data_IF_973283271761
#
_entry.id   IF_973283271761
#
_cell.length_a   1.000
_cell.length_b   1.000
_cell.length_c   1.000
_cell.angle_alpha   90.00
_cell.angle_beta   90.00
_cell.angle_gamma   90.00
#
_symmetry.space_group_name_H-M   'P 1'
#
loop_
_entity.id
_entity.type
_entity.pdbx_description
1 polymer ?
#
# COMPACT_ATOMS: atom_id res chain seq x y z
N UNK A 1 -9.10 -19.10 -11.99
CA UNK A 1 -8.02 -18.32 -12.27
C UNK A 1 -8.14 -17.82 -10.88
N UNK A 2 -7.25 -18.12 -10.22
CA UNK A 2 -6.66 -17.45 -8.98
C UNK A 2 -6.03 -15.77 -8.83
N UNK A 3 -7.00 -15.06 -8.15
CA UNK A 3 -6.25 -13.79 -7.83
C UNK A 3 -5.53 -13.57 -6.66
N UNK A 4 -4.55 -13.09 -6.79
CA UNK A 4 -3.35 -12.74 -5.56
C UNK A 4 -3.50 -11.62 -4.90
N UNK A 5 -3.90 -11.02 -3.87
CA UNK A 5 -4.11 -9.54 -3.33
C UNK A 5 -2.83 -9.75 -1.85
N UNK A 6 -1.58 -9.16 -2.18
CA UNK A 6 -0.88 -8.50 -0.94
C UNK A 6 -1.68 -7.57 -0.66
N UNK A 7 -1.03 -7.24 0.77
CA UNK A 7 -1.76 -6.23 1.89
C UNK A 7 -0.50 -6.09 2.66
N UNK A 8 -0.19 -4.83 3.11
CA UNK A 8 0.65 -4.67 3.94
C UNK A 8 0.37 -4.81 5.82
N UNK A 9 -0.73 -4.76 6.03
CA UNK A 9 -1.65 -4.82 7.18
C UNK A 9 -2.56 -5.51 7.53
N UNK A 10 -2.91 -5.55 9.20
CA UNK A 10 -3.73 -6.48 9.34
C UNK A 10 -5.43 -5.91 8.75
N UNK A 11 -5.34 -4.79 9.26
CA UNK A 11 -6.62 -3.84 8.32
C UNK A 11 -6.95 -4.48 7.22
N UNK A 12 -6.05 -4.44 6.34
CA UNK A 12 -6.26 -4.16 4.85
C UNK A 12 -6.25 -5.41 4.32
N UNK A 13 -5.64 -7.10 5.31
CA UNK A 13 -5.76 -7.96 5.30
C UNK A 13 -7.19 -8.07 5.53
N UNK A 14 -7.97 -7.67 6.60
CA UNK A 14 -9.69 -8.31 7.12
C UNK A 14 -10.49 -7.54 5.62
N UNK A 15 -9.95 -6.45 4.97
CA UNK A 15 -10.55 -5.40 4.27
C UNK A 15 -10.34 -6.26 3.05
N UNK A 16 -9.35 -6.93 2.17
CA UNK A 16 -9.11 -7.12 1.19
C UNK A 16 -9.90 -8.87 1.23
N UNK A 17 -9.85 -9.41 2.71
CA UNK A 17 -10.62 -10.77 2.82
C UNK A 17 -12.35 -10.42 2.70
N UNK A 18 -12.52 -9.71 3.23
CA UNK A 18 -14.11 -9.48 3.22
C UNK A 18 -15.00 -9.10 1.87
N UNK A 19 -14.21 -8.71 1.01
CA UNK A 19 -14.42 -7.83 -0.18
C UNK A 19 -14.06 -8.98 -1.61
N UNK A 20 -13.01 -9.80 -1.01
CA UNK A 20 -12.73 -10.34 -2.23
C UNK A 20 -13.32 -12.27 -2.61
N UNK A 21 -13.58 -12.82 -3.96
CA UNK A 21 -13.60 -13.63 -3.85
C UNK A 21 -12.98 -15.34 -3.33
N UNK A 22 -14.05 -15.82 -2.76
CA UNK A 22 -13.86 -17.04 -1.84
C UNK A 22 -12.52 -18.05 -2.05
N UNK A 23 -12.01 -17.86 -3.69
CA UNK A 23 -10.47 -18.79 -3.77
C UNK A 23 -9.78 -17.49 -4.14
N UNK A 24 -9.99 -16.73 -3.66
CA UNK A 24 -8.49 -15.49 -3.88
C UNK A 24 -7.60 -15.88 -2.94
N UNK A 25 -6.67 -15.76 -2.82
CA UNK A 25 -5.31 -15.88 -1.86
C UNK A 25 -5.13 -14.59 -1.51
N UNK A 26 -5.30 -14.13 -0.56
CA UNK A 26 -4.80 -13.29 0.60
C UNK A 26 -4.01 -12.85 1.57
N UNK A 27 -2.71 -12.44 1.22
CA UNK A 27 -1.20 -12.74 1.71
C UNK A 27 -1.56 -10.84 2.77
N UNK A 28 -0.72 -11.12 4.04
CA UNK A 28 -0.57 -9.77 4.83
C UNK A 28 0.68 -9.94 5.30
N UNK A 29 1.28 -8.80 5.77
CA UNK A 29 2.71 -8.31 6.21
C UNK A 29 4.03 -8.40 5.21
N UNK A 30 5.27 -8.54 5.57
CA UNK A 30 6.13 -8.27 4.61
C UNK A 30 6.31 -9.25 4.47
N UNK A 31 6.35 -9.18 3.13
CA UNK A 31 7.03 -10.53 2.15
C UNK A 31 8.12 -9.91 1.17
N UNK A 32 9.00 -10.88 0.84
CA UNK A 32 9.85 -10.95 0.32
C UNK A 32 9.20 -11.25 -1.11
N UNK A 33 10.03 -10.99 -2.48
CA UNK A 33 10.19 -11.61 -3.42
C UNK A 33 9.75 -13.25 -4.04
N UNK A 34 11.34 -13.87 -2.74
CA UNK A 34 11.42 -15.07 -2.36
C UNK A 34 10.11 -15.43 -1.73
N UNK A 35 9.37 -14.92 -0.10
CA UNK A 35 8.17 -15.56 0.47
C UNK A 35 7.22 -15.60 -1.07
N UNK A 36 7.02 -14.76 -1.76
CA UNK A 36 6.05 -14.60 -2.78
C UNK A 36 6.22 -15.86 -3.74
N UNK A 37 7.41 -16.44 -3.80
CA UNK A 37 7.52 -17.61 -4.80
C UNK A 37 6.83 -18.92 -3.88
N UNK A 38 7.02 -18.72 -2.77
CA UNK A 38 7.04 -19.97 -1.66
C UNK A 38 5.39 -19.96 -1.27
N UNK A 39 4.95 -18.64 -1.36
CA UNK A 39 3.52 -18.68 -1.08
C UNK A 39 2.37 -18.38 -1.65
N UNK A 40 2.95 -18.15 -2.85
CA UNK A 40 1.77 -18.14 -4.09
C UNK A 40 1.92 -18.95 -4.91
N UNK A 41 1.02 -20.13 -4.98
CA UNK A 41 1.03 -21.36 -6.35
C UNK A 41 0.61 -21.26 -7.62
N UNK A 42 1.40 -21.79 -8.38
CA UNK A 42 0.98 -22.16 -9.86
C UNK A 42 -0.25 -21.37 -10.72
N UNK A 43 -0.98 -21.48 -9.72
CA UNK A 43 -2.59 -21.49 -10.45
C UNK A 43 -2.75 -19.97 -9.89
N UNK A 44 -1.94 -18.75 -10.09
CA UNK A 44 -1.73 -17.20 -10.11
C UNK A 44 -2.19 -17.09 -10.89
N UNK A 45 -3.02 -16.00 -11.53
CA UNK A 45 -2.95 -15.46 -12.86
C UNK A 45 -2.92 -14.29 -12.63
N UNK A 46 -2.61 -13.68 -11.72
CA UNK A 46 -2.52 -11.99 -11.65
C UNK A 46 -2.65 -11.31 -10.03
N UNK A 47 -1.49 -10.81 -9.52
CA UNK A 47 -1.44 -10.31 -8.25
C UNK A 47 -1.63 -8.67 -8.42
N UNK A 48 -2.56 -8.26 -7.22
CA UNK A 48 -2.27 -6.85 -6.70
C UNK A 48 -1.87 -6.52 -5.67
N UNK A 49 -1.26 -5.32 -5.38
CA UNK A 49 -0.88 -4.72 -4.17
C UNK A 49 -2.34 -3.92 -3.85
N UNK A 50 -2.61 -4.05 -2.56
CA UNK A 50 -4.10 -3.53 -2.17
C UNK A 50 -3.49 -3.22 -0.77
N UNK A 51 -4.09 -1.81 -0.56
CA UNK A 51 -3.46 -1.27 0.98
C UNK A 51 -3.62 0.34 0.97
N UNK A 52 -2.54 0.88 2.15
CA UNK A 52 -2.45 2.01 2.37
C UNK A 52 -0.99 2.53 2.05
N UNK A 53 -0.81 3.72 1.31
CA UNK A 53 0.49 4.44 1.06
C UNK A 53 0.59 5.73 1.58
N UNK A 54 1.69 6.07 1.41
CA UNK A 54 2.15 7.97 2.38
C UNK A 54 2.33 8.69 0.84
N UNK A 55 1.85 9.62 1.00
CA UNK A 55 2.44 10.89 -0.10
C UNK A 55 3.17 11.34 -0.12
N UNK A 56 4.14 11.23 -0.87
CA UNK A 56 5.27 12.37 -1.98
C UNK A 56 4.88 13.26 -2.00
N UNK A 57 4.08 13.82 -3.28
CA UNK A 57 3.76 15.17 -3.81
C UNK A 57 2.42 15.82 -2.93
N UNK A 58 2.08 16.88 -2.92
CA UNK A 58 1.08 17.94 -2.15
C UNK A 58 -0.02 17.42 -2.39
N UNK A 59 -0.18 17.11 -3.58
CA UNK A 59 -1.23 17.24 -4.57
C UNK A 59 -1.88 15.31 -4.00
N UNK A 60 -1.51 14.54 -3.50
CA UNK A 60 -1.05 13.47 -2.62
C UNK A 60 -2.56 13.67 -1.33
N UNK A 61 -3.50 14.02 -1.92
CA UNK A 61 -4.31 13.56 -0.37
C UNK A 61 -4.92 12.91 0.51
N UNK A 62 -5.26 12.84 1.51
CA UNK A 62 -5.72 11.85 2.79
C UNK A 62 -6.46 11.52 2.05
N UNK A 63 -7.31 10.35 1.70
CA UNK A 63 -8.25 9.21 1.26
C UNK A 63 -8.44 9.64 -0.14
N UNK A 64 -7.26 10.14 -1.00
CA UNK A 64 -7.29 9.61 -2.46
C UNK A 64 -6.76 7.98 -2.92
N UNK A 65 -7.89 7.56 -3.64
CA UNK A 65 -7.05 6.25 -4.26
C UNK A 65 -6.27 6.29 -5.68
N UNK A 66 -4.85 5.47 -4.79
CA UNK A 66 -4.14 5.72 -6.27
C UNK A 66 -3.66 4.53 -6.97
N UNK A 67 -4.18 4.26 -8.35
CA UNK A 67 -3.75 2.93 -9.63
C UNK A 67 -1.96 3.50 -9.54
N UNK A 68 -1.07 2.70 -9.30
CA UNK A 68 0.48 2.79 -9.73
C UNK A 68 -0.06 2.55 -11.34
N UNK A 69 0.83 3.02 -12.50
CA UNK A 69 0.84 2.85 -13.80
C UNK A 69 2.51 2.47 -14.00
N UNK A 70 3.24 2.23 -12.62
CA UNK A 70 4.99 2.21 -12.67
C UNK A 70 4.60 2.04 -11.65
N UNK A 71 5.47 0.94 -10.87
CA UNK A 71 5.98 0.67 -9.83
C UNK A 71 7.62 0.98 -10.10
N UNK A 72 8.36 2.51 -8.99
CA UNK A 72 9.30 2.65 -9.89
C UNK A 72 10.42 2.25 -8.13
N UNK A 73 11.61 2.00 -8.29
CA UNK A 73 12.55 1.44 -7.12
C UNK A 73 13.77 1.56 -7.68
N UNK A 74 14.55 1.86 -6.89
CA UNK A 74 16.48 2.10 -6.63
C UNK A 74 16.81 1.44 -7.93
N UNK A 75 16.18 0.11 -8.09
CA UNK A 75 16.84 -0.60 -9.08
C UNK A 75 16.28 -1.17 -10.48
N UNK A 76 14.87 -0.94 -10.80
CA UNK A 76 14.02 -1.40 -12.30
C UNK A 76 12.84 -0.51 -11.30
N UNK A 77 12.39 -0.18 -12.68
CA UNK A 77 10.77 0.66 -12.95
C UNK A 77 9.96 -1.13 -13.52
N UNK A 78 9.07 -0.93 -12.90
CA UNK A 78 7.88 -1.77 -13.67
C UNK A 78 6.29 -1.48 -13.77
N UNK A 79 6.18 -1.61 -15.37
CA UNK A 79 5.05 -1.40 -15.45
C UNK A 79 3.73 -2.01 -15.21
N UNK A 80 2.59 -1.62 -14.53
CA UNK A 80 1.26 -2.51 -14.25
C UNK A 80 1.01 -2.81 -15.56
N UNK A 81 -0.06 -3.83 -15.38
CA UNK A 81 -1.12 -4.08 -16.37
C UNK A 81 -1.77 -3.15 -17.25
N UNK A 82 -1.92 -2.33 -18.30
CA UNK A 82 -3.01 -1.40 -18.85
C UNK A 82 -4.38 -1.82 -19.06
N UNK A 83 -4.43 -3.09 -19.29
CA UNK A 83 -5.77 -3.54 -19.35
C UNK A 83 -6.36 -3.47 -17.79
N UNK A 84 -5.75 -4.31 -16.93
CA UNK A 84 -6.30 -4.39 -15.91
C UNK A 84 -6.35 -2.81 -15.18
N UNK A 85 -5.35 -2.08 -15.20
CA UNK A 85 -5.47 -0.85 -14.83
C UNK A 85 -6.19 0.03 -15.12
N UNK A 86 -6.83 0.02 -16.69
CA UNK A 86 -8.00 0.50 -17.07
C UNK A 86 -9.56 0.41 -16.99
N UNK A 87 -9.33 -1.09 -15.92
CA UNK A 87 -11.05 -2.11 -16.17
C UNK A 87 -10.65 -1.04 -14.16
N UNK A 88 -9.68 -1.15 -13.32
CA UNK A 88 -9.43 -0.80 -12.03
C UNK A 88 -9.78 0.74 -12.32
N UNK A 89 -9.44 1.41 -13.20
CA UNK A 89 -9.87 2.98 -13.75
C UNK A 89 -11.44 3.20 -13.66
N UNK A 90 -11.81 2.86 -14.49
CA UNK A 90 -13.56 2.82 -15.25
C UNK A 90 -14.40 2.55 -14.12
N UNK A 91 -13.82 1.58 -12.89
CA UNK A 91 -14.27 0.91 -11.65
C UNK A 91 -14.74 2.48 -10.34
N UNK A 92 -13.16 3.24 -10.80
CA UNK A 92 -13.13 3.77 -9.55
C UNK A 92 -13.02 5.29 -9.41
N UNK A 93 -12.30 5.47 -11.02
CA UNK A 93 -12.04 6.72 -11.34
C UNK A 93 -10.90 6.92 -10.51
N UNK A 94 -10.31 6.39 -9.79
CA UNK A 94 -8.58 6.60 -9.17
C UNK A 94 -7.83 7.46 -9.70
N UNK A 95 -6.81 8.11 -9.25
CA UNK A 95 -6.14 8.42 -9.85
C UNK A 95 -4.67 7.93 -10.16
N UNK A 96 -4.19 7.81 -11.51
CA UNK A 96 -3.11 7.43 -12.05
C UNK A 96 -1.92 7.66 -12.02
N UNK A 97 -0.70 7.32 -11.28
CA UNK A 97 0.33 7.81 -11.34
C UNK A 97 1.35 6.86 -11.18
N UNK A 98 2.69 7.76 -11.11
CA UNK A 98 4.20 7.02 -10.74
C UNK A 98 3.78 6.62 -9.36
N UNK A 99 4.49 5.26 -9.12
CA UNK A 99 4.26 5.02 -7.41
C UNK A 99 6.00 4.58 -7.19
N UNK A 100 6.16 5.27 -6.39
CA UNK A 100 7.57 4.64 -5.62
C UNK A 100 7.51 3.62 -4.80
N UNK A 101 8.25 2.58 -4.59
CA UNK A 101 7.94 1.25 -4.00
C UNK A 101 9.71 1.22 -3.70
N UNK A 102 9.99 1.34 -2.31
CA UNK A 102 11.79 1.25 -1.82
C UNK A 102 11.57 -0.63 -1.61
N UNK A 103 10.77 -1.03 -1.03
CA UNK A 103 10.84 -3.06 -0.41
C UNK A 103 12.07 -2.38 0.44
N UNK A 104 12.39 -1.64 0.95
CA UNK A 104 13.05 -1.43 2.19
C UNK A 104 12.57 -0.56 3.00
N UNK A 105 12.36 -0.68 4.22
CA UNK A 105 12.09 0.34 5.91
C UNK A 105 12.64 1.45 5.30
N UNK A 106 12.74 2.25 4.66
CA UNK A 106 13.25 3.64 4.73
C UNK A 106 12.35 4.56 4.75
N UNK A 107 11.06 4.35 4.91
CA UNK A 107 9.85 4.91 4.53
C UNK A 107 10.38 7.03 5.01
N UNK A 108 9.22 7.57 4.04
CA UNK A 108 9.31 8.57 4.09
C UNK A 108 8.31 9.01 5.25
N UNK A 109 9.55 9.26 6.51
CA UNK A 109 8.42 9.22 7.66
C UNK A 109 8.51 11.01 8.36
N UNK A 110 9.01 11.96 7.59
CA UNK A 110 9.24 13.25 7.79
C UNK A 110 9.37 13.97 6.58
N UNK A 111 9.08 15.51 6.33
CA UNK A 111 8.33 15.95 5.23
C UNK A 111 10.02 16.21 4.85
N UNK A 112 10.72 16.16 4.79
CA UNK A 112 12.18 16.40 4.49
C UNK A 112 12.63 14.71 3.94
N UNK A 113 12.63 13.52 4.10
CA UNK A 113 12.38 12.65 3.33
C UNK A 113 11.56 12.69 2.52
N UNK A 114 10.20 12.86 2.59
CA UNK A 114 9.44 13.05 1.29
C UNK A 114 9.39 13.99 -0.04
N UNK A 115 9.82 15.06 0.81
CA UNK A 115 10.38 16.21 -0.47
C UNK A 115 11.66 15.46 -1.00
N UNK A 116 12.64 14.96 -0.34
CA UNK A 116 13.66 14.72 -1.36
C UNK A 116 13.68 13.42 -1.97
N UNK A 117 12.82 12.23 -1.83
CA UNK A 117 11.93 11.81 -2.97
C UNK A 117 11.25 11.94 -3.86
N UNK A 118 10.14 12.63 -3.70
CA UNK A 118 9.64 13.19 -4.61
C UNK A 118 10.51 14.10 -5.70
N UNK A 119 11.21 14.95 -5.26
CA UNK A 119 12.91 16.24 -6.38
C UNK A 119 13.43 15.06 -7.23
N UNK A 120 13.47 13.45 -6.22
CA UNK A 120 14.29 12.90 -7.08
C UNK A 120 13.68 12.07 -8.26
N UNK A 121 12.82 11.44 -7.75
CA UNK A 121 11.61 10.26 -8.31
C UNK A 121 10.55 10.49 -8.72
N UNK A 122 9.74 11.71 -8.76
CA UNK A 122 8.45 12.18 -9.02
C UNK A 122 7.34 11.63 -9.18
N UNK A 123 7.52 10.47 -8.46
CA UNK A 123 6.55 9.61 -7.04
C UNK A 123 5.67 10.34 -6.90
N UNK A 124 4.16 10.58 -6.80
CA UNK A 124 3.27 10.70 -5.95
C UNK A 124 3.27 10.34 -4.99
N UNK A 125 3.24 8.71 -4.51
CA UNK A 125 2.96 8.31 -3.24
C UNK A 125 4.10 7.17 -3.10
N UNK A 126 3.76 6.20 -1.70
CA UNK A 126 5.15 5.45 -1.50
C UNK A 126 4.79 4.67 -0.58
N UNK A 127 4.87 3.18 -1.10
CA UNK A 127 4.73 1.79 0.24
C UNK A 127 5.74 1.10 0.14
N UNK A 128 6.35 0.12 0.96
CA UNK A 128 6.94 -0.79 0.91
C UNK A 128 7.26 -2.43 0.75
N UNK A 129 5.93 -2.57 -0.16
CA UNK A 129 5.34 -3.66 -0.64
C UNK A 129 4.97 -3.95 -1.88
N UNK A 130 4.84 -3.12 -2.78
CA UNK A 130 4.29 -2.98 -3.96
C UNK A 130 5.29 -3.17 -5.56
N UNK A 131 6.99 -3.18 -4.58
CA UNK A 131 7.91 -3.65 -5.36
C UNK A 131 8.03 -5.16 -5.55
N UNK A 132 7.84 -5.65 -4.36
CA UNK A 132 7.89 -7.21 -3.93
C UNK A 132 6.54 -7.99 -4.95
N UNK A 133 5.48 -7.53 -5.17
CA UNK A 133 4.74 -7.83 -6.32
C UNK A 133 5.02 -7.47 -7.28
N UNK A 134 5.60 -6.43 -7.93
CA UNK A 134 5.81 -6.19 -8.89
C UNK A 134 6.63 -6.87 -9.57
N UNK A 135 7.98 -7.09 -9.04
CA UNK A 135 9.27 -8.23 -8.89
C UNK A 135 8.90 -9.35 -9.30
N UNK A 136 7.71 -9.69 -8.77
CA UNK A 136 7.33 -11.37 -8.76
C UNK A 136 6.45 -11.75 -10.13
N UNK A 137 5.47 -10.90 -10.09
CA UNK A 137 4.72 -10.96 -11.15
C UNK A 137 5.52 -10.88 -12.78
N UNK A 138 6.65 -10.08 -12.51
CA UNK A 138 7.62 -9.70 -13.58
C UNK A 138 7.84 -11.03 -13.98
N UNK A 139 8.72 -11.74 -12.69
CA UNK A 139 9.20 -13.22 -13.26
C UNK A 139 8.27 -14.63 -13.41
N UNK A 140 7.48 -14.08 -13.02
CA UNK A 140 6.13 -15.15 -13.11
C UNK A 140 5.75 -15.17 -14.42
N UNK A 141 5.97 -13.52 -14.57
CA UNK A 141 5.38 -13.41 -16.67
C UNK A 141 3.64 -13.46 -15.72
N UNK A 142 2.94 -13.11 -14.88
CA UNK A 142 2.08 -12.56 -14.74
C UNK A 142 1.63 -11.01 -14.26
N UNK A 143 -0.01 -10.58 -15.06
CA UNK A 143 -0.05 -9.10 -14.96
C UNK A 143 -0.18 -8.91 -13.23
N UNK A 144 0.15 -7.94 -13.01
CA UNK A 144 0.09 -7.45 -11.39
C UNK A 144 -0.36 -5.10 -11.71
N UNK A 145 -1.23 -5.38 -10.55
CA UNK A 145 -1.46 -4.12 -10.25
C UNK A 145 -1.32 -3.29 -9.09
N UNK A 146 -1.44 -2.39 -8.48
CA UNK A 146 -1.12 -1.27 -7.39
C UNK A 146 -2.32 -0.33 -6.92
N UNK A 147 -2.97 -0.93 -6.22
CA UNK A 147 -4.19 0.09 -5.85
C UNK A 147 -4.17 0.49 -4.10
N UNK A 148 -3.79 1.74 -3.98
CA UNK A 148 -3.87 1.87 -2.77
C UNK A 148 -4.31 3.31 -2.29
N UNK A 149 -4.92 3.64 -1.15
CA UNK A 149 -5.32 5.23 -0.29
C UNK A 149 -4.10 5.43 0.44
N UNK A 150 -4.02 6.76 0.27
CA UNK A 150 -3.32 8.22 0.95
C UNK A 150 -3.81 8.21 2.13
N UNK A 151 -3.08 7.40 3.57
CA UNK A 151 -3.14 7.17 4.64
C UNK A 151 -2.45 8.74 5.48
N UNK A 152 -0.95 9.55 5.01
CA UNK A 152 -0.58 10.42 5.65
C UNK A 152 0.06 11.27 4.39
N UNK A 153 0.19 12.76 4.33
CA UNK A 153 0.45 13.54 3.65
C UNK A 153 1.84 13.55 3.34
N UNK A 154 2.14 14.69 2.23
CA UNK A 154 3.73 15.19 1.92
C UNK A 154 4.21 16.03 3.05
N UNK A 155 2.98 16.56 3.88
CA UNK A 155 3.66 17.73 4.72
C UNK A 155 3.29 17.20 6.11
N UNK A 156 3.56 15.97 6.39
CA UNK A 156 3.13 14.96 7.81
C UNK A 156 4.41 14.19 7.85
N UNK A 157 4.76 14.95 9.41
CA UNK A 157 5.75 14.06 9.86
C UNK A 157 5.07 12.85 11.04
N UNK A 158 5.01 11.94 10.83
CA UNK A 158 4.53 10.57 11.05
C UNK A 158 5.64 10.55 12.84
N UNK A 159 4.43 10.49 13.79
CA UNK A 159 4.55 10.22 15.04
C UNK A 159 5.76 9.35 15.40
N UNK A 160 6.83 9.28 16.29
CA UNK A 160 7.79 8.20 16.75
C UNK A 160 7.04 6.49 17.19
N UNK A 161 5.50 7.19 18.31
CA UNK A 161 4.63 5.93 18.08
C UNK A 161 3.56 5.07 17.01
N UNK A 162 3.70 5.64 15.83
CA UNK A 162 3.01 4.76 14.65
C UNK A 162 4.35 4.52 14.06
N UNK A 163 5.45 5.03 14.09
CA UNK A 163 6.61 4.17 13.16
C UNK A 163 7.23 3.37 14.06
N UNK A 164 7.25 3.41 15.56
CA UNK A 164 7.48 1.95 16.22
C UNK A 164 6.27 1.21 16.69
N UNK A 165 5.59 1.37 16.53
CA UNK A 165 4.33 0.29 16.54
C UNK A 165 4.12 -0.88 15.69
N UNK A 166 4.01 -0.75 14.52
CA UNK A 166 4.11 -1.64 13.50
C UNK A 166 5.25 -2.92 13.44
N UNK A 167 5.28 -3.90 13.97
CA UNK A 167 6.02 -5.09 13.62
C UNK A 167 5.79 -6.02 12.17
N UNK A 168 6.52 -6.89 12.17
CA UNK A 168 6.97 -7.51 10.74
C UNK A 168 5.55 -8.30 10.52
N UNK A 169 4.74 -8.48 10.94
CA UNK A 169 3.43 -8.84 10.30
C UNK A 169 2.31 -7.84 10.00
N UNK A 170 2.70 -6.44 10.41
CA UNK A 170 1.72 -5.39 9.95
C UNK A 170 0.64 -4.99 10.98
N UNK A 171 1.17 -6.07 12.27
CA UNK A 171 0.29 -5.74 13.34
C UNK A 171 0.39 -4.61 13.84
N UNK A 172 -0.12 -3.59 15.24
CA UNK A 172 -0.07 -2.78 15.61
C UNK A 172 0.43 -3.51 17.14
N UNK A 173 1.56 -2.95 17.59
CA UNK A 173 2.37 -3.23 18.88
C UNK A 173 1.75 -2.73 19.86
N UNK A 174 0.42 -2.63 20.45
CA UNK A 174 -0.15 -1.50 21.62
C UNK A 174 0.96 -1.06 22.62
N UNK A 175 1.77 -2.33 22.99
CA UNK A 175 3.27 -1.72 23.97
C UNK A 175 3.98 -1.15 23.64
N UNK A 176 4.42 -0.62 22.26
CA UNK A 176 5.28 0.16 21.77
C UNK A 176 4.62 1.64 21.72
N UNK A 177 3.46 1.25 21.30
CA UNK A 177 2.36 2.83 21.36
C UNK A 177 2.37 3.67 22.97
N UNK A 178 2.30 2.71 23.98
CA UNK A 178 2.36 3.29 25.29
C UNK A 178 2.87 3.60 25.85
N UNK A 179 4.39 2.75 25.63
CA UNK A 179 5.90 3.75 26.05
C UNK A 179 6.21 4.84 25.03
N UNK A 180 6.11 4.58 23.78
CA UNK A 180 6.08 5.87 23.19
C UNK A 180 5.38 7.00 23.66
N UNK A 181 4.33 6.86 23.84
CA UNK A 181 3.47 8.00 24.38
C UNK A 181 3.73 8.33 25.80
N UNK A 182 4.48 7.52 26.75
CA UNK A 182 4.89 7.40 28.17
C UNK A 182 6.17 8.71 28.35
N UNK A 183 6.97 8.20 27.37
CA UNK A 183 8.04 9.03 27.12
C UNK A 183 8.07 10.20 26.41
N UNK A 184 7.03 10.78 25.43
CA UNK A 184 6.89 11.88 24.76
C UNK A 184 5.19 12.17 24.93
N UNK A 185 4.38 12.39 25.92
CA UNK A 185 2.70 13.15 25.66
C UNK A 185 2.77 14.06 24.65
N UNK A 186 3.41 15.10 24.20
CA UNK A 186 3.49 15.88 23.33
C UNK A 186 2.83 15.58 22.02
N UNK A 187 3.18 13.97 21.82
CA UNK A 187 3.11 13.38 20.45
C UNK A 187 1.08 12.76 20.30
N UNK A 188 0.03 12.95 21.66
CA UNK A 188 -1.00 12.85 21.46
C UNK A 188 -1.79 13.12 20.58
N UNK A 189 -1.77 14.92 20.21
CA UNK A 189 -2.53 14.94 19.17
C UNK A 189 -1.82 14.79 17.46
N UNK A 190 -1.06 14.85 17.25
CA UNK A 190 -0.53 14.18 16.20
C UNK A 190 -1.05 12.97 16.10
N UNK A 191 -0.97 12.01 16.72
CA UNK A 191 -1.44 10.40 17.05
C UNK A 191 -3.33 10.73 16.89
N UNK A 192 -3.49 11.63 17.30
CA UNK A 192 -5.45 11.41 16.76
C UNK A 192 -5.73 11.98 15.75
N UNK A 193 -4.87 12.51 14.78
CA UNK A 193 -4.28 13.25 13.53
C UNK A 193 -4.80 11.97 12.59
N UNK A 194 -3.23 11.49 13.15
CA UNK A 194 -2.99 10.09 11.92
C UNK A 194 -4.04 8.91 12.31
N UNK A 195 -4.15 8.70 13.29
CA UNK A 195 -5.55 7.83 13.43
C UNK A 195 -6.51 8.18 12.41
N UNK A 196 -7.26 9.44 12.78
CA UNK A 196 -8.13 9.73 11.94
C UNK A 196 -8.01 9.91 10.23
N UNK A 197 -7.02 10.17 9.75
CA UNK A 197 -6.44 10.03 8.39
C UNK A 197 -6.47 8.86 8.10
N UNK A 198 -5.69 7.67 9.00
CA UNK A 198 -5.82 5.98 8.54
C UNK A 198 -7.42 5.53 8.43
N UNK A 199 -8.33 5.92 9.43
CA UNK A 199 -9.69 5.50 9.21
C UNK A 199 -9.96 5.85 8.32
N UNK A 200 -9.95 7.06 7.79
CA UNK A 200 -10.33 8.08 6.45
C UNK A 200 -9.61 7.27 5.51
N UNK A 201 -9.13 6.95 5.33
CA UNK A 201 -8.11 6.26 4.01
C UNK A 201 -8.68 4.64 4.14
N UNK A 202 -8.67 4.14 4.70
CA UNK A 202 -9.43 2.52 5.05
C UNK A 202 -10.73 2.73 4.63
N UNK A 203 -11.31 3.78 5.36
CA UNK A 203 -13.08 3.52 4.25
C UNK A 203 -13.20 3.71 2.96
N UNK A 204 -12.17 5.07 2.55
CA UNK A 204 -12.21 4.95 1.11
C UNK A 204 -11.62 3.71 0.00
N UNK A 205 -10.56 2.96 1.12
CA UNK A 205 -10.17 1.66 0.47
C UNK A 205 -11.17 0.43 -0.06
N UNK A 206 -11.99 0.69 1.34
CA UNK A 206 -13.35 -0.21 1.17
C UNK A 206 -14.26 -0.07 0.05
N UNK A 207 -14.34 1.60 -0.06
CA UNK A 207 -14.94 1.96 -1.09
C UNK A 207 -14.94 1.24 -2.48
N UNK A 208 -13.45 1.97 -2.66
CA UNK A 208 -12.81 1.49 -3.76
C UNK A 208 -13.15 -0.45 -3.73
N UNK A 209 -12.57 -1.47 -3.21
CA UNK A 209 -12.97 -2.62 -3.10
C UNK A 209 -14.06 -3.57 -3.43
N UNK A 210 -15.20 -2.33 -2.41
CA UNK A 210 -16.84 -2.81 -2.91
C UNK A 210 -16.85 -2.30 -4.93
N UNK A 211 -16.58 -0.86 -5.19
CA UNK A 211 -16.70 -0.85 -6.74
C UNK A 211 -15.70 -1.63 -7.73
N UNK A 212 -14.52 -2.43 -7.43
CA UNK A 212 -13.99 -3.28 -8.08
C UNK A 212 -14.86 -4.68 -8.24
N UNK A 213 -15.07 -5.08 -7.34
CA UNK A 213 -15.69 -6.39 -6.67
C UNK A 213 -14.88 -7.25 -6.60
N UNK A 214 -15.68 -8.79 -6.23
CA UNK A 214 -14.72 -9.82 -5.75
C UNK A 214 -13.66 -10.19 -6.69
N UNK A 215 -12.94 -10.41 -7.82
CA UNK A 215 -12.09 -10.46 -8.49
C UNK A 215 -11.23 -9.18 -9.01
N UNK A 216 -11.45 -7.92 -8.20
CA UNK A 216 -10.43 -7.15 -8.56
C UNK A 216 -10.51 -6.56 -10.05
N UNK A 217 -11.12 -6.81 -10.74
CA UNK A 217 -11.56 -6.37 -12.12
C UNK A 217 -10.62 -7.22 -12.96
N UNK A 218 -9.59 -7.94 -12.56
CA UNK A 218 -8.52 -9.11 -13.11
C UNK A 218 -8.87 -9.60 -14.44
N UNK A 219 -10.26 -10.01 -14.29
CA UNK A 219 -10.86 -10.44 -15.96
C UNK A 219 -11.79 -9.59 -15.80
#
# INVERSE_FOLDING_TARGET
>A
MTLCIKTGMASEYKLAKAYAAPDALVLTGKQTVEDLHKNVGDSCTGIISFGLCGGLAFQAHIGQVFLANYVVTPQATYQADPDWLKRLFDATHAYERHYWSTGEFNTANTIQERNRLFEHTKCWVIDDESYAVAQFAKERNIPFAVMRSVSDGAEDNLPPAVTDALDESGSANLWNVIKSVATNPFQIPALFKTAQEYFKSLDTLRTAAIQVGPHFRLV
#
